data_IF_958284642182
#
_entry.id   IF_958284642182
#
_cell.length_a   1.000
_cell.length_b   1.000
_cell.length_c   1.000
_cell.angle_alpha   90.00
_cell.angle_beta   90.00
_cell.angle_gamma   90.00
#
_symmetry.space_group_name_H-M   'P 1'
#
loop_
_entity.id
_entity.type
_entity.pdbx_description
1 polymer ?
#
# COMPACT_ATOMS: atom_id res chain seq x y z
N UNK A 1 -7.04 -16.27 6.08
CA UNK A 1 -6.92 -16.07 7.22
C UNK A 1 -6.42 -17.92 7.78
N UNK A 2 -5.83 -17.49 8.86
CA UNK A 2 -4.94 -18.53 9.92
C UNK A 2 -5.73 -18.65 10.82
N UNK A 3 -6.27 -19.47 10.86
CA UNK A 3 -6.55 -20.46 12.45
C UNK A 3 -5.10 -20.15 13.64
N UNK A 4 -5.46 -19.68 14.40
CA UNK A 4 -4.36 -19.31 15.42
C UNK A 4 -5.11 -19.93 16.59
N UNK A 5 -4.59 -20.59 17.59
CA UNK A 5 -5.17 -20.69 18.78
C UNK A 5 -4.19 -20.05 19.83
N UNK A 6 -5.11 -18.82 20.35
CA UNK A 6 -4.47 -17.93 21.54
C UNK A 6 -3.95 -18.28 22.44
N UNK A 7 -4.69 -19.74 22.99
CA UNK A 7 -4.38 -20.05 24.58
C UNK A 7 -3.54 -21.67 24.31
N UNK A 8 -4.17 -22.45 23.51
CA UNK A 8 -4.50 -23.78 23.37
C UNK A 8 -5.32 -24.39 23.61
N UNK A 9 -6.35 -24.49 22.68
CA UNK A 9 -7.44 -25.42 23.73
C UNK A 9 -9.03 -25.06 24.00
N UNK A 10 -8.53 -23.91 24.63
CA UNK A 10 -10.04 -23.64 25.73
C UNK A 10 -10.75 -22.68 25.44
N UNK A 11 -10.39 -21.65 23.83
CA UNK A 11 -11.35 -20.55 23.90
C UNK A 11 -11.61 -20.77 22.07
N UNK A 12 -12.75 -20.43 21.34
CA UNK A 12 -12.86 -20.16 19.81
C UNK A 12 -11.76 -19.36 19.19
N UNK A 13 -11.01 -20.46 18.13
CA UNK A 13 -9.95 -19.90 17.22
C UNK A 13 -10.53 -18.60 17.07
N UNK A 14 -9.29 -17.84 16.82
CA UNK A 14 -9.37 -16.00 16.09
C UNK A 14 -8.78 -16.46 15.07
N UNK A 15 -9.24 -16.27 14.02
CA UNK A 15 -8.51 -16.26 12.31
C UNK A 15 -7.27 -14.84 12.51
N UNK A 16 -5.90 -15.24 12.09
CA UNK A 16 -5.40 -14.32 11.95
C UNK A 16 -5.10 -13.67 10.51
N UNK A 17 -4.85 -12.86 10.24
CA UNK A 17 -4.12 -12.44 8.62
C UNK A 17 -2.72 -13.21 8.91
N UNK A 18 -1.83 -14.02 7.43
CA UNK A 18 -0.62 -14.04 7.56
C UNK A 18 0.20 -12.90 7.65
N UNK A 19 1.43 -12.89 8.12
CA UNK A 19 2.31 -11.66 8.16
C UNK A 19 3.17 -11.63 6.88
N UNK A 20 3.33 -10.54 6.33
CA UNK A 20 4.40 -10.23 5.23
C UNK A 20 5.55 -11.27 5.67
N UNK A 21 6.44 -11.85 4.56
CA UNK A 21 7.50 -11.99 4.46
C UNK A 21 8.77 -11.49 4.17
N UNK A 22 8.12 -10.37 2.84
CA UNK A 22 9.53 -9.24 3.19
C UNK A 22 9.85 -8.84 4.25
N UNK A 23 10.91 -8.13 4.43
CA UNK A 23 11.80 -8.14 5.36
C UNK A 23 11.87 -8.74 6.69
N UNK A 24 10.74 -9.77 6.93
CA UNK A 24 10.99 -10.55 8.05
C UNK A 24 11.93 -10.86 8.61
N UNK A 25 13.14 -11.04 8.47
CA UNK A 25 13.97 -11.12 9.06
C UNK A 25 15.03 -9.91 9.55
N UNK A 26 14.32 -8.77 9.46
CA UNK A 26 14.39 -7.48 9.84
C UNK A 26 13.54 -7.20 11.40
N UNK A 27 12.27 -7.92 11.54
CA UNK A 27 11.80 -7.72 12.63
C UNK A 27 11.39 -8.45 13.30
N UNK A 28 12.47 -9.08 14.00
CA UNK A 28 12.28 -10.11 14.89
C UNK A 28 12.60 -9.24 16.41
N UNK A 29 11.99 -9.81 17.35
CA UNK A 29 11.41 -11.21 17.72
C UNK A 29 10.30 -11.34 16.80
N UNK A 30 10.21 -12.19 15.69
CA UNK A 30 9.40 -13.08 14.79
C UNK A 30 7.57 -13.78 15.38
N UNK A 31 6.72 -13.63 14.99
CA UNK A 31 5.40 -14.01 15.25
C UNK A 31 4.87 -12.77 15.53
N UNK A 32 3.54 -13.05 15.64
CA UNK A 32 2.39 -11.49 16.12
C UNK A 32 2.71 -11.06 17.19
N UNK A 33 3.16 -12.09 18.02
CA UNK A 33 3.39 -11.79 19.42
C UNK A 33 4.51 -11.43 20.18
N UNK A 34 5.65 -11.26 19.14
CA UNK A 34 7.28 -11.18 19.14
C UNK A 34 7.75 -11.87 20.67
N UNK A 35 7.24 -13.42 20.03
CA UNK A 35 8.31 -14.47 20.91
C UNK A 35 9.39 -14.91 20.51
N UNK A 36 9.04 -15.59 19.44
CA UNK A 36 9.75 -16.26 18.96
C UNK A 36 11.61 -15.75 18.12
N UNK A 37 12.72 -15.97 18.64
CA UNK A 37 13.75 -15.29 18.66
C UNK A 37 14.25 -15.72 17.16
N UNK A 38 14.06 -16.52 17.06
CA UNK A 38 15.36 -17.30 15.63
C UNK A 38 14.38 -17.39 14.68
N UNK A 39 14.66 -17.27 13.41
CA UNK A 39 13.64 -17.77 11.82
C UNK A 39 13.72 -19.42 12.48
N UNK A 40 14.52 -20.48 12.10
CA UNK A 40 14.20 -21.61 12.32
C UNK A 40 12.92 -22.24 13.15
N UNK A 41 13.38 -21.44 14.59
CA UNK A 41 12.31 -21.66 15.26
C UNK A 41 10.71 -21.15 14.95
N UNK A 42 11.01 -20.00 14.19
CA UNK A 42 9.38 -19.33 13.32
C UNK A 42 8.80 -20.92 12.44
N UNK A 43 9.80 -20.85 11.44
CA UNK A 43 9.26 -21.67 10.51
C UNK A 43 9.08 -23.44 10.63
N UNK A 44 9.97 -23.71 11.98
CA UNK A 44 9.58 -24.84 13.15
C UNK A 44 7.59 -24.63 14.13
N UNK A 45 7.37 -23.69 14.24
CA UNK A 45 6.24 -23.21 14.83
C UNK A 45 5.60 -22.98 13.85
N UNK A 46 5.71 -22.44 12.19
CA UNK A 46 4.36 -22.18 11.14
C UNK A 46 4.54 -23.75 10.60
N UNK A 47 5.11 -24.50 10.96
CA UNK A 47 4.71 -26.35 10.26
C UNK A 47 3.93 -26.62 11.71
N UNK A 48 3.83 -26.50 12.94
CA UNK A 48 3.53 -27.32 13.41
C UNK A 48 1.99 -26.54 13.62
N UNK A 49 1.77 -25.48 13.22
CA UNK A 49 0.64 -24.36 13.25
C UNK A 49 -0.46 -25.21 12.06
N UNK A 50 0.16 -25.00 10.69
CA UNK A 50 -0.40 -24.93 9.72
C UNK A 50 -0.29 -26.56 9.14
N UNK A 51 0.83 -27.46 9.43
CA UNK A 51 0.50 -28.75 8.11
C UNK A 51 0.10 -29.95 8.88
N UNK A 52 -0.53 -29.67 10.69
CA UNK A 52 -1.08 -30.94 10.97
C UNK A 52 -2.37 -31.03 10.24
N UNK A 53 -2.74 -32.37 9.71
CA UNK A 53 -3.78 -32.99 9.46
C UNK A 53 -5.38 -32.86 10.58
N UNK A 54 -4.82 -33.02 11.47
CA UNK A 54 -5.94 -33.71 12.89
C UNK A 54 -5.38 -31.90 14.03
N UNK A 55 -6.52 -31.82 14.58
CA UNK A 55 -6.18 -30.80 16.28
C UNK A 55 -5.24 -31.55 16.84
N UNK A 56 -4.84 -32.75 16.56
CA UNK A 56 -3.88 -33.87 17.76
C UNK A 56 -2.32 -32.70 17.41
N UNK A 57 -2.33 -33.08 16.01
CA UNK A 57 -0.65 -31.85 15.90
C UNK A 57 0.19 -32.83 16.31
N UNK A 58 -0.15 -34.10 16.19
CA UNK A 58 1.44 -34.93 16.69
C UNK A 58 2.26 -35.54 15.36
N UNK A 59 3.18 -34.57 15.41
CA UNK A 59 4.69 -34.96 14.59
C UNK A 59 4.65 -36.64 14.09
N UNK A 60 5.23 -37.14 13.31
CA UNK A 60 5.90 -38.26 13.25
C UNK A 60 7.28 -38.46 13.89
N UNK A 61 7.27 -39.92 14.37
CA UNK A 61 8.03 -40.47 15.78
C UNK A 61 7.52 -39.96 17.05
N UNK A 62 6.23 -39.12 16.99
CA UNK A 62 5.71 -39.16 18.48
C UNK A 62 4.02 -39.45 18.51
N UNK A 63 3.62 -40.33 17.04
CA UNK A 63 2.00 -40.84 17.17
C UNK A 63 2.42 -41.93 18.11
N UNK A 64 1.14 -42.63 18.24
CA UNK A 64 0.71 -43.91 19.32
C UNK A 64 0.92 -44.94 18.19
N UNK A 65 1.76 -45.80 18.62
CA UNK A 65 1.82 -47.25 17.63
C UNK A 65 0.13 -47.53 16.93
N UNK A 66 1.03 -48.27 15.79
CA UNK A 66 -0.14 -48.23 14.58
C UNK A 66 -0.95 -47.21 14.25
N UNK A 67 -0.33 -45.78 14.41
CA UNK A 67 -1.61 -44.41 14.01
C UNK A 67 -0.79 -43.93 13.52
N UNK A 68 -1.11 -43.18 12.02
CA UNK A 68 -0.59 -42.57 10.66
C UNK A 68 -0.08 -41.45 11.53
N UNK A 69 0.71 -40.40 11.76
CA UNK A 69 1.30 -38.97 11.81
C UNK A 69 0.26 -38.04 11.25
N UNK A 70 0.16 -36.98 12.05
CA UNK A 70 -0.73 -36.03 11.26
C UNK A 70 0.24 -34.87 10.28
N UNK A 71 1.55 -34.69 10.73
CA UNK A 71 2.56 -34.17 9.74
C UNK A 71 4.02 -34.95 10.13
N UNK A 72 4.61 -33.56 9.37
CA UNK A 72 6.90 -33.96 10.07
C UNK A 72 7.05 -33.12 10.29
N UNK A 73 7.95 -32.79 10.61
CA UNK A 73 8.93 -31.57 11.52
C UNK A 73 9.90 -31.69 10.40
N UNK A 74 10.06 -29.99 10.04
CA UNK A 74 11.29 -30.04 9.04
C UNK A 74 13.00 -30.36 9.00
N UNK A 75 13.31 -30.98 8.05
CA UNK A 75 14.38 -31.66 8.72
C UNK A 75 15.93 -30.18 8.13
N UNK A 76 16.98 -30.41 9.14
CA UNK A 76 17.77 -29.42 9.39
C UNK A 76 18.02 -28.75 7.57
N UNK A 77 18.14 -29.68 6.58
CA UNK A 77 18.82 -28.65 5.16
C UNK A 77 17.71 -27.69 4.71
N UNK A 78 16.13 -28.72 4.92
CA UNK A 78 15.23 -27.50 4.62
C UNK A 78 15.01 -26.25 5.68
N UNK A 79 14.97 -26.64 6.87
CA UNK A 79 15.17 -25.52 8.03
C UNK A 79 16.24 -24.32 7.35
N UNK A 80 17.68 -24.54 6.72
CA UNK A 80 19.19 -23.52 6.27
C UNK A 80 18.22 -23.68 5.04
N UNK A 81 17.46 -23.71 4.07
CA UNK A 81 17.04 -23.44 2.79
C UNK A 81 16.14 -22.63 2.86
N UNK A 82 15.22 -22.75 3.64
CA UNK A 82 13.90 -22.13 4.26
C UNK A 82 14.20 -20.17 4.79
N UNK A 83 15.18 -20.60 5.55
CA UNK A 83 15.67 -19.57 6.32
C UNK A 83 16.89 -18.64 5.47
N UNK A 84 17.61 -18.91 4.72
CA UNK A 84 18.23 -18.59 3.25
C UNK A 84 17.54 -17.96 2.19
N UNK A 85 16.41 -18.57 2.20
CA UNK A 85 14.60 -17.90 1.39
C UNK A 85 14.23 -16.46 1.89
N UNK A 86 14.29 -16.72 3.18
CA UNK A 86 13.62 -15.89 4.09
C UNK A 86 14.45 -14.75 4.10
N UNK A 87 15.91 -14.86 3.79
CA UNK A 87 16.75 -13.62 4.02
C UNK A 87 17.29 -12.82 2.56
N UNK A 88 17.01 -13.59 1.63
CA UNK A 88 16.61 -13.25 0.53
C UNK A 88 15.94 -12.11 0.10
N UNK A 89 14.49 -12.13 0.73
CA UNK A 89 13.76 -11.28 0.46
C UNK A 89 13.48 -10.24 1.54
N UNK A 90 14.79 -9.62 1.91
CA UNK A 90 15.00 -8.28 2.53
C UNK A 90 15.45 -7.70 1.53
N UNK A 91 14.11 -6.20 1.71
CA UNK A 91 14.59 -5.03 0.86
C UNK A 91 14.21 -3.82 1.52
N UNK A 92 15.21 -2.88 1.36
CA UNK A 92 16.67 -2.64 0.30
C UNK A 92 17.39 -3.62 0.78
N UNK A 93 18.43 -4.05 -0.63
CA UNK A 93 19.33 -5.11 0.22
C UNK A 93 20.85 -3.85 0.41
N UNK A 94 20.38 -2.93 0.01
CA UNK A 94 21.66 -1.80 0.67
C UNK A 94 21.45 -1.10 2.03
N UNK A 95 22.26 -1.63 2.71
CA UNK A 95 22.49 -0.83 3.97
C UNK A 95 22.87 0.62 4.46
N UNK A 96 22.47 1.22 2.95
CA UNK A 96 22.66 2.65 3.02
C UNK A 96 21.79 3.28 2.45
N UNK A 97 20.50 2.52 2.36
CA UNK A 97 19.42 3.11 1.40
C UNK A 97 18.60 4.26 2.26
N UNK A 98 18.18 4.78 1.36
CA UNK A 98 17.70 6.30 1.55
C UNK A 98 16.25 6.51 1.62
N UNK A 99 15.39 6.19 2.45
CA UNK A 99 13.89 6.22 2.06
C UNK A 99 13.09 6.92 1.20
N UNK A 100 13.69 8.46 0.89
CA UNK A 100 13.25 9.48 -0.27
C UNK A 100 13.32 8.89 -1.42
N UNK A 101 14.96 7.96 -1.72
CA UNK A 101 14.61 7.41 -3.26
C UNK A 101 13.56 7.11 -3.80
N UNK A 102 12.01 6.42 -2.98
CA UNK A 102 11.10 5.76 -2.92
C UNK A 102 10.05 7.02 -3.73
N UNK A 103 10.55 8.22 -3.06
CA UNK A 103 9.00 9.07 -2.91
C UNK A 103 9.56 9.96 -4.73
N UNK A 104 8.30 10.31 -5.37
CA UNK A 104 7.94 10.54 -6.42
C UNK A 104 6.98 11.60 -6.55
N UNK A 105 6.42 12.16 -5.88
CA UNK A 105 5.58 12.64 -5.53
C UNK A 105 5.45 13.86 -4.68
N UNK A 106 4.97 15.19 -4.65
CA UNK A 106 4.88 16.06 -3.23
C UNK A 106 3.90 15.55 -2.56
N UNK A 107 2.72 14.65 -2.51
CA UNK A 107 2.08 13.99 -1.43
C UNK A 107 2.97 13.02 -0.41
N UNK A 108 3.44 12.23 -1.23
CA UNK A 108 4.36 11.56 -0.82
C UNK A 108 5.32 11.94 0.24
N UNK A 109 6.05 13.06 -0.81
CA UNK A 109 6.93 13.80 0.52
C UNK A 109 6.71 15.09 2.09
N UNK A 110 4.86 15.28 1.52
CA UNK A 110 4.32 15.42 2.97
C UNK A 110 4.32 14.46 3.59
N UNK A 111 3.44 13.35 2.90
CA UNK A 111 3.32 12.25 4.23
C UNK A 111 3.98 11.50 4.70
N UNK A 112 5.15 11.00 4.26
CA UNK A 112 6.50 11.20 4.79
C UNK A 112 7.14 12.10 5.67
N UNK A 113 7.09 13.24 6.21
CA UNK A 113 7.01 14.14 7.08
C UNK A 113 6.28 14.45 7.87
N UNK A 114 5.19 13.61 7.57
CA UNK A 114 3.63 13.59 8.69
C UNK A 114 4.05 12.39 9.29
N UNK A 115 4.55 11.50 8.91
CA UNK A 115 4.90 10.08 9.27
C UNK A 115 5.99 9.82 10.41
N UNK A 116 6.60 10.74 10.30
CA UNK A 116 8.04 10.81 10.76
C UNK A 116 8.19 12.19 12.06
N UNK A 117 7.34 13.06 12.03
CA UNK A 117 7.10 14.05 12.75
C UNK A 117 6.19 13.63 13.84
N UNK A 118 6.04 14.71 14.94
CA UNK A 118 5.04 14.95 16.28
C UNK A 118 3.65 14.66 15.99
N UNK A 119 3.04 15.05 14.56
CA UNK A 119 1.83 15.01 15.03
C UNK A 119 1.39 13.58 14.44
N UNK A 120 1.80 12.73 13.47
CA UNK A 120 1.05 11.50 13.02
C UNK A 120 2.02 10.67 14.45
N UNK A 121 2.92 10.94 14.70
CA UNK A 121 3.69 9.98 15.24
C UNK A 121 3.34 8.55 15.01
N UNK A 122 3.45 7.98 13.49
CA UNK A 122 3.22 6.69 13.20
C UNK A 122 5.16 6.19 13.62
N UNK A 123 5.85 6.86 13.30
CA UNK A 123 7.76 6.49 13.87
C UNK A 123 7.93 6.48 14.92
N UNK A 124 6.81 6.88 15.90
CA UNK A 124 6.80 5.99 17.45
C UNK A 124 7.44 4.32 17.51
N UNK A 125 6.28 3.62 16.40
CA UNK A 125 6.20 2.08 16.66
C UNK A 125 6.86 1.85 15.31
N UNK A 126 6.92 2.56 14.07
CA UNK A 126 7.10 2.12 12.94
C UNK A 126 8.63 2.60 12.32
N UNK A 127 9.43 2.29 13.13
CA UNK A 127 10.85 3.14 12.63
C UNK A 127 12.07 2.03 12.57
N UNK A 128 12.90 2.47 12.08
CA UNK A 128 14.04 1.57 11.45
C UNK A 128 14.12 0.81 10.53
N UNK A 129 14.75 0.25 9.85
CA UNK A 129 14.67 0.18 8.31
C UNK A 129 13.65 -0.98 7.44
N UNK A 130 13.14 -1.73 8.10
CA UNK A 130 11.88 -1.85 7.88
C UNK A 130 10.57 -1.28 8.09
N UNK A 131 10.63 -0.69 8.95
CA UNK A 131 9.42 0.90 9.56
C UNK A 131 8.46 -0.38 10.89
N UNK A 132 8.99 -0.84 11.27
CA UNK A 132 8.21 -1.81 12.64
C UNK A 132 9.06 -1.82 13.68
N UNK A 133 9.96 -0.93 14.27
CA UNK A 133 11.16 -0.35 15.71
C UNK A 133 10.32 0.21 15.55
N UNK A 134 10.12 0.03 17.97
CA UNK A 134 9.61 1.32 18.57
C UNK A 134 10.42 2.12 18.75
N UNK A 135 10.42 3.52 19.10
CA UNK A 135 11.58 4.51 19.51
C UNK A 135 12.09 4.16 20.79
N UNK A 136 13.47 4.05 20.98
CA UNK A 136 13.77 3.85 22.75
C UNK A 136 13.57 5.13 23.45
N UNK A 137 12.67 6.00 23.12
CA UNK A 137 12.08 6.84 24.13
C UNK A 137 10.93 6.76 24.46
N UNK A 138 10.04 5.49 23.82
CA UNK A 138 9.05 4.60 24.32
C UNK A 138 9.15 3.79 25.41
N UNK A 139 8.36 3.45 26.67
CA UNK A 139 8.75 2.70 27.66
C UNK A 139 8.48 1.73 27.24
N UNK A 140 9.65 0.97 27.66
CA UNK A 140 10.06 -0.54 27.16
C UNK A 140 10.70 -0.54 26.32
N UNK A 141 11.96 0.37 25.61
CA UNK A 141 13.04 0.31 25.43
C UNK A 141 12.70 0.12 23.27
N UNK A 142 13.81 0.48 22.23
CA UNK A 142 13.83 0.33 20.86
C UNK A 142 13.59 -1.29 20.37
N UNK A 143 13.44 -1.54 19.05
CA UNK A 143 13.41 -2.44 18.46
C UNK A 143 11.90 -2.67 18.19
N UNK A 144 11.55 -4.12 17.32
CA UNK A 144 10.34 -4.38 17.29
C UNK A 144 9.80 -5.32 18.60
N UNK A 145 8.81 -4.77 18.94
CA UNK A 145 8.09 -4.82 20.18
C UNK A 145 5.94 -5.27 20.23
N UNK A 146 5.58 -5.97 21.01
CA UNK A 146 4.38 -6.40 20.45
C UNK A 146 3.43 -4.92 21.28
N UNK A 147 2.11 -4.37 21.01
CA UNK A 147 1.48 -3.71 21.56
C UNK A 147 0.00 -3.73 21.39
N UNK A 148 -0.78 -2.97 22.57
CA UNK A 148 -2.35 -3.00 22.61
C UNK A 148 -2.92 -1.98 21.94
N UNK A 149 -3.09 -2.26 20.53
CA UNK A 149 -3.65 -0.80 19.66
C UNK A 149 -5.06 -0.58 20.06
N UNK A 150 -5.64 -1.88 19.92
CA UNK A 150 -7.57 -2.09 20.70
C UNK A 150 -7.90 -2.43 19.38
N UNK A 151 -7.19 -2.86 18.35
CA UNK A 151 -7.71 -3.22 17.35
C UNK A 151 -8.20 -4.70 17.64
N UNK A 152 -9.25 -5.22 17.06
CA UNK A 152 -10.45 -6.32 17.60
C UNK A 152 -10.99 -6.02 19.06
N UNK A 153 -11.95 -5.49 18.95
CA UNK A 153 -12.82 -5.19 20.27
C UNK A 153 -13.11 -6.73 21.24
N UNK A 154 -12.39 -8.08 21.57
CA UNK A 154 -12.32 -8.96 22.11
C UNK A 154 -12.17 -8.19 23.61
N UNK A 155 -13.08 -9.87 24.62
CA UNK A 155 -12.83 -9.00 25.96
C UNK A 155 -10.99 -9.39 26.31
N UNK A 156 -10.65 -8.53 27.14
CA UNK A 156 -8.94 -8.95 27.61
C UNK A 156 -9.25 -9.34 29.20
N UNK A 157 -8.68 -10.25 29.35
CA UNK A 157 -8.58 -11.11 30.97
C UNK A 157 -7.22 -10.53 31.21
N UNK A 158 -6.79 -9.64 31.89
CA UNK A 158 -5.93 -9.23 32.79
C UNK A 158 -4.63 -10.42 33.64
N UNK A 159 -5.73 -11.00 33.82
CA UNK A 159 -5.19 -12.53 34.48
C UNK A 159 -4.29 -13.25 33.42
N UNK A 160 -4.56 -13.11 32.43
CA UNK A 160 -3.95 -14.05 31.66
C UNK A 160 -2.49 -13.76 31.24
N UNK A 161 -1.44 -14.81 31.45
CA UNK A 161 -0.01 -14.75 31.15
C UNK A 161 0.45 -14.23 29.95
N UNK A 162 -0.41 -14.93 29.43
CA UNK A 162 -0.31 -14.83 27.42
C UNK A 162 -0.22 -13.45 26.94
N UNK A 163 0.75 -13.36 26.53
CA UNK A 163 0.89 -11.91 25.63
C UNK A 163 -0.11 -11.79 24.47
N UNK A 164 -0.66 -12.87 24.19
CA UNK A 164 -1.78 -12.83 22.99
C UNK A 164 -3.25 -12.63 23.63
N UNK A 165 -3.13 -13.21 24.76
CA UNK A 165 -4.58 -13.08 25.35
C UNK A 165 -4.66 -11.62 26.78
N UNK A 166 -3.53 -10.90 26.27
CA UNK A 166 -3.29 -9.40 26.28
C UNK A 166 -3.13 -8.96 25.01
N UNK A 167 -3.77 -8.95 23.83
CA UNK A 167 -3.60 -8.68 22.81
C UNK A 167 -2.76 -7.63 22.36
N UNK A 168 -1.03 -7.84 22.81
CA UNK A 168 0.15 -7.68 22.47
C UNK A 168 0.30 -7.93 21.46
N UNK A 169 0.32 -7.22 19.82
CA UNK A 169 0.91 -7.60 18.69
C UNK A 169 2.13 -6.99 18.10
N UNK A 170 3.48 -7.61 17.82
CA UNK A 170 4.67 -6.60 17.09
C UNK A 170 3.90 -6.08 15.75
N UNK A 171 4.78 -4.84 16.27
CA UNK A 171 4.51 -3.91 15.00
C UNK A 171 4.97 -4.56 13.75
N UNK A 172 3.67 -4.26 12.59
CA UNK A 172 4.27 -4.86 11.18
C UNK A 172 5.07 -4.21 10.22
N UNK A 173 5.95 -4.54 9.81
CA UNK A 173 6.56 -3.81 8.86
C UNK A 173 6.16 -3.09 7.68
N UNK A 174 6.22 -1.89 6.79
CA UNK A 174 5.19 -1.15 6.14
C UNK A 174 5.73 -1.18 4.67
N UNK A 175 6.68 -2.30 4.08
CA UNK A 175 7.33 -2.43 2.73
C UNK A 175 6.32 -3.24 2.31
N UNK A 176 5.90 -2.84 1.19
CA UNK A 176 4.87 -3.73 0.45
C UNK A 176 3.43 -3.41 0.82
N UNK A 177 3.14 -2.31 1.79
CA UNK A 177 1.79 -2.40 2.68
C UNK A 177 0.84 -2.30 1.30
N UNK A 178 0.50 -1.48 0.66
CA UNK A 178 -0.29 -1.22 -0.36
C UNK A 178 -0.80 -2.71 -0.90
N UNK A 179 -0.14 -3.66 -1.14
CA UNK A 179 -0.27 -5.44 -0.93
C UNK A 179 -0.78 -5.81 -0.40
N UNK A 180 -1.21 -5.74 1.03
CA UNK A 180 -1.26 -6.50 2.54
C UNK A 180 -2.99 -6.44 2.55
N UNK A 181 -3.46 -5.47 2.03
CA UNK A 181 -5.12 -5.13 1.84
C UNK A 181 -5.35 -7.15 2.14
N UNK A 182 -6.86 -7.00 3.50
CA UNK A 182 -7.06 -6.67 4.11
C UNK A 182 -5.97 -6.02 5.51
N UNK A 183 -5.82 -5.17 6.01
CA UNK A 183 -4.98 -4.56 7.43
C UNK A 183 -5.61 -5.31 8.70
N UNK A 184 -4.45 -4.38 9.70
CA UNK A 184 -3.95 -5.65 11.23
C UNK A 184 -4.57 -7.14 10.99
N UNK A 185 -4.11 -7.70 12.37
CA UNK A 185 -3.89 -8.79 12.24
C UNK A 185 -5.51 -9.75 12.18
N UNK A 186 -6.48 -9.02 12.41
CA UNK A 186 -7.96 -9.38 12.15
C UNK A 186 -8.48 -9.27 10.94
N UNK A 187 -8.15 -8.37 9.87
CA UNK A 187 -8.50 -7.90 8.84
C UNK A 187 -9.72 -6.96 8.98
N UNK A 188 -9.87 -6.32 10.32
CA UNK A 188 -10.77 -5.42 10.46
C UNK A 188 -10.97 -4.55 9.45
N UNK A 189 -9.99 -4.22 8.35
CA UNK A 189 -9.37 -2.53 7.80
C UNK A 189 -9.34 -3.27 6.45
N UNK A 190 -10.06 -2.37 5.69
CA UNK A 190 -10.60 -2.83 4.48
C UNK A 190 -9.11 -2.81 3.16
N UNK A 191 -9.05 -1.32 3.62
CA UNK A 191 -7.90 -0.21 2.73
C UNK A 191 -7.03 0.10 3.36
N UNK A 192 -6.20 0.84 2.96
CA UNK A 192 -4.87 1.96 3.71
C UNK A 192 -5.10 2.75 4.66
N UNK A 193 -6.33 3.92 4.01
CA UNK A 193 -6.91 4.96 4.73
C UNK A 193 -7.72 4.30 5.80
N UNK A 194 -8.43 2.49 5.84
CA UNK A 194 -9.10 2.66 7.05
C UNK A 194 -8.25 2.54 8.33
N UNK A 195 -7.10 2.30 8.17
CA UNK A 195 -6.11 1.38 8.89
C UNK A 195 -5.19 2.93 9.39
N UNK A 196 -5.21 3.69 8.41
CA UNK A 196 -4.69 5.19 9.20
C UNK A 196 -5.75 6.09 10.18
N UNK A 197 -7.10 5.80 9.82
CA UNK A 197 -7.99 6.32 10.12
C UNK A 197 -8.09 5.94 11.64
N UNK A 198 -8.27 4.47 11.72
CA UNK A 198 -8.51 3.59 13.11
C UNK A 198 -7.23 4.28 13.77
N UNK A 199 -5.91 4.51 13.58
CA UNK A 199 -4.73 5.60 14.62
C UNK A 199 -4.97 6.58 14.97
N UNK A 200 -6.04 7.98 13.99
CA UNK A 200 -6.79 8.79 14.64
C UNK A 200 -7.66 8.95 15.71
N UNK A 201 -8.37 7.45 15.35
CA UNK A 201 -9.74 6.95 16.11
C UNK A 201 -9.94 7.53 17.83
N UNK A 202 -11.13 7.94 18.31
CA UNK A 202 -11.55 7.22 19.92
C UNK A 202 -11.00 5.88 19.89
N UNK A 203 -11.17 4.98 19.11
CA UNK A 203 -10.82 3.45 19.64
C UNK A 203 -9.29 3.15 20.25
N UNK A 204 -8.43 4.02 19.35
CA UNK A 204 -7.26 3.71 19.89
C UNK A 204 -7.03 4.34 20.59
N UNK A 205 -7.14 6.06 20.81
CA UNK A 205 -6.91 7.05 21.99
C UNK A 205 -7.06 6.17 23.34
N UNK A 206 -8.27 5.41 23.09
CA UNK A 206 -8.23 4.75 24.79
C UNK A 206 -8.32 3.31 24.52
N UNK A 207 -6.81 3.18 23.59
CA UNK A 207 -6.13 1.46 23.80
C UNK A 207 -5.16 1.69 24.86
N UNK A 208 -4.45 0.80 25.68
CA UNK A 208 -2.98 0.68 26.15
C UNK A 208 -1.87 1.54 25.41
N UNK A 209 -1.49 1.58 23.94
CA UNK A 209 -0.67 1.51 23.20
C UNK A 209 -1.09 3.50 23.06
N UNK A 210 -1.96 4.18 23.10
CA UNK A 210 -2.16 5.32 23.29
C UNK A 210 -1.50 6.08 24.74
N UNK A 211 -1.67 4.89 25.84
CA UNK A 211 -0.89 5.96 26.83
C UNK A 211 0.40 5.80 26.72
N UNK A 212 1.59 5.19 25.61
CA UNK A 212 2.77 5.27 25.66
C UNK A 212 3.24 6.26 24.51
N UNK A 213 2.01 6.87 23.47
CA UNK A 213 2.67 7.45 22.28
C UNK A 213 1.71 8.66 22.10
N UNK A 214 0.63 9.14 23.22
CA UNK A 214 -0.43 9.80 23.63
C UNK A 214 -1.60 9.99 22.25
N UNK A 215 -2.14 10.86 21.93
CA UNK A 215 -3.47 11.10 21.33
C UNK A 215 -3.05 11.25 19.78
N UNK A 216 -3.00 10.84 18.41
CA UNK A 216 -2.67 10.95 17.33
C UNK A 216 -4.26 11.98 16.95
N UNK A 217 -4.12 13.03 15.92
CA UNK A 217 -5.50 13.63 15.24
C UNK A 217 -4.73 14.26 14.01
N UNK A 218 -5.08 13.94 13.25
CA UNK A 218 -5.16 14.03 11.77
C UNK A 218 -6.26 14.00 10.77
N UNK A 219 -6.13 15.14 9.59
CA UNK A 219 -6.72 16.26 9.31
C UNK A 219 -7.07 15.11 8.01
N UNK A 220 -8.27 15.40 7.40
CA UNK A 220 -8.62 13.96 6.15
C UNK A 220 -7.28 14.59 5.15
N UNK A 221 -6.60 15.08 4.71
CA UNK A 221 -5.82 16.00 3.63
C UNK A 221 -4.01 15.46 4.63
N UNK A 222 -4.03 14.77 5.80
CA UNK A 222 -3.12 14.30 6.27
C UNK A 222 -3.23 12.85 6.67
N UNK A 223 -4.36 12.66 6.23
CA UNK A 223 -4.43 11.23 5.78
C UNK A 223 -4.50 10.80 4.45
N UNK A 224 -4.67 11.47 3.78
CA UNK A 224 -4.42 11.26 2.30
C UNK A 224 -2.93 11.45 2.05
N UNK A 225 -2.25 12.52 2.44
CA UNK A 225 -0.42 12.32 2.53
C UNK A 225 0.51 11.42 3.03
N UNK A 226 0.01 10.36 4.30
CA UNK A 226 0.30 9.44 4.96
C UNK A 226 0.02 8.33 3.88
N UNK A 227 -1.22 8.11 3.61
CA UNK A 227 -1.66 7.12 2.69
C UNK A 227 -0.37 6.91 1.62
N UNK A 228 -0.37 8.01 0.70
CA UNK A 228 -0.05 8.58 -0.73
C UNK A 228 1.65 8.18 0.02
N UNK A 229 1.99 8.13 1.06
CA UNK A 229 3.74 8.03 1.29
C UNK A 229 4.15 6.61 1.77
N UNK A 230 2.98 5.57 2.77
CA UNK A 230 2.26 4.52 2.54
C UNK A 230 2.60 3.44 1.38
N UNK A 231 1.82 3.96 0.28
CA UNK A 231 1.61 3.25 -0.71
C UNK A 231 2.75 3.52 -1.60
N UNK A 232 3.74 4.21 -0.97
CA UNK A 232 5.51 4.26 -1.77
C UNK A 232 6.59 3.58 -1.53
N UNK A 233 6.02 2.86 -0.24
CA UNK A 233 6.99 1.78 0.55
C UNK A 233 7.44 0.81 0.01
N UNK A 234 7.36 0.90 -1.64
CA UNK A 234 7.57 -0.49 -2.54
C UNK A 234 8.93 -0.83 -3.18
N UNK A 235 9.34 -1.61 -3.56
CA UNK A 235 10.37 -1.43 -4.41
C UNK A 235 9.95 -0.56 -5.88
N UNK A 236 11.26 0.86 -6.41
CA UNK A 236 10.45 1.74 -6.77
C UNK A 236 10.83 1.22 -8.12
N UNK A 237 9.74 1.08 -9.65
CA UNK A 237 10.05 1.30 -10.73
C UNK A 237 10.89 3.03 -11.55
N UNK A 238 11.84 2.98 -11.20
CA UNK A 238 13.37 3.92 -11.33
C UNK A 238 14.03 3.71 -12.15
N UNK A 239 14.46 2.57 -12.66
CA UNK A 239 15.14 2.34 -13.33
C UNK A 239 17.03 2.16 -12.64
N UNK A 240 16.69 2.42 -11.63
CA UNK A 240 18.09 2.13 -10.60
C UNK A 240 18.03 0.61 -10.82
N UNK A 241 18.73 -0.33 -11.09
CA UNK A 241 18.69 -1.71 -11.73
C UNK A 241 19.45 -2.50 -10.81
N UNK A 242 20.61 -2.09 -10.65
CA UNK A 242 21.53 -2.62 -10.06
C UNK A 242 21.82 -1.91 -8.07
N UNK A 243 20.83 -1.24 -8.05
CA UNK A 243 20.24 -0.12 -6.44
C UNK A 243 21.49 0.53 -6.10
N UNK A 244 22.27 0.97 -6.94
CA UNK A 244 23.97 1.39 -6.44
C UNK A 244 23.43 3.23 -6.24
N UNK A 245 21.86 3.36 -6.36
CA UNK A 245 22.17 4.99 -6.51
C UNK A 245 21.69 5.66 -7.47
N UNK A 246 21.90 4.97 -9.11
CA UNK A 246 22.36 5.89 -9.84
C UNK A 246 21.65 5.64 -11.61
N UNK A 247 20.72 5.78 -12.04
CA UNK A 247 20.49 4.98 -13.13
C UNK A 247 21.18 5.47 -14.57
N UNK A 248 22.56 4.29 -14.87
CA UNK A 248 23.55 4.41 -15.48
C UNK A 248 23.23 3.46 -16.63
N UNK A 249 24.47 3.45 -17.48
CA UNK A 249 24.15 2.21 -18.82
C UNK A 249 24.04 0.65 -18.05
N UNK A 250 24.68 0.96 -17.13
CA UNK A 250 24.77 -0.73 -16.61
C UNK A 250 23.37 -1.20 -16.43
N UNK A 251 22.52 -0.19 -15.48
CA UNK A 251 21.06 -0.43 -15.27
C UNK A 251 20.09 -1.16 -16.67
N UNK A 252 21.15 -0.26 -17.75
CA UNK A 252 20.03 -0.59 -18.95
C UNK A 252 20.20 -2.01 -19.44
N UNK A 253 21.58 -1.94 -19.42
CA UNK A 253 22.23 -3.33 -20.08
C UNK A 253 21.69 -4.49 -18.95
N UNK A 254 21.53 -4.23 -17.60
CA UNK A 254 21.20 -5.55 -16.84
C UNK A 254 19.50 -5.95 -17.17
N UNK A 255 18.53 -5.15 -17.52
CA UNK A 255 17.24 -4.86 -17.70
C UNK A 255 16.81 -5.73 -19.51
N UNK A 256 18.52 -5.04 -19.51
CA UNK A 256 18.22 -5.72 -21.19
C UNK A 256 18.31 -6.86 -21.62
N UNK A 257 19.75 -7.49 -20.71
CA UNK A 257 20.11 -8.83 -20.17
C UNK A 257 18.90 -10.13 -19.92
N UNK A 258 18.21 -9.47 -18.72
CA UNK A 258 17.13 -9.93 -17.69
C UNK A 258 15.94 -10.25 -19.19
N UNK A 259 15.56 -9.15 -20.29
CA UNK A 259 14.84 -9.55 -20.79
C UNK A 259 15.14 -10.49 -21.96
N UNK A 260 16.25 -11.05 -22.14
CA UNK A 260 16.91 -11.92 -23.02
C UNK A 260 16.86 -13.45 -22.44
N UNK A 261 17.26 -13.22 -20.99
CA UNK A 261 17.01 -14.52 -19.81
C UNK A 261 18.01 -14.10 -19.75
N UNK A 262 19.23 -13.73 -19.76
CA UNK A 262 20.70 -13.81 -19.90
C UNK A 262 21.25 -13.58 -18.53
N UNK A 263 20.28 -12.73 -17.69
CA UNK A 263 20.53 -12.07 -15.96
C UNK A 263 19.45 -12.60 -15.20
N UNK A 264 19.48 -13.25 -14.00
CA UNK A 264 18.71 -13.19 -13.03
C UNK A 264 18.55 -11.92 -12.10
N UNK A 265 17.54 -11.33 -11.86
CA UNK A 265 17.01 -10.42 -11.12
C UNK A 265 16.16 -10.65 -10.13
N UNK A 266 16.40 -10.18 -9.26
CA UNK A 266 16.21 -10.53 -8.04
C UNK A 266 14.47 -9.45 -8.04
N UNK A 267 13.25 -9.75 -7.32
CA UNK A 267 12.04 -9.18 -7.10
C UNK A 267 11.79 -7.50 -7.49
N UNK A 268 12.71 -7.19 -6.68
CA UNK A 268 12.78 -5.76 -6.69
C UNK A 268 13.70 -5.15 -7.69
N UNK A 269 14.50 -5.99 -8.50
CA UNK A 269 15.65 -5.01 -9.37
C UNK A 269 14.74 -5.29 -10.43
N UNK A 270 13.63 -6.78 -10.95
CA UNK A 270 12.08 -6.31 -11.69
C UNK A 270 11.86 -5.65 -11.78
N UNK A 271 11.31 -5.29 -10.91
CA UNK A 271 10.34 -3.69 -10.65
C UNK A 271 10.96 -2.68 -10.83
N UNK A 272 12.32 -2.47 -10.73
CA UNK A 272 13.42 -1.20 -10.45
C UNK A 272 13.56 -1.14 -12.27
N UNK A 273 13.14 -2.39 -13.40
CA UNK A 273 13.45 -2.71 -14.48
C UNK A 273 12.33 -2.32 -15.14
N UNK A 274 10.90 -2.71 -14.35
CA UNK A 274 10.29 -2.22 -15.29
C UNK A 274 9.51 -1.09 -15.13
N UNK A 275 10.25 -0.14 -15.78
CA UNK A 275 9.97 1.54 -15.87
C UNK A 275 8.97 1.98 -16.39
N UNK A 276 8.30 1.50 -17.02
CA UNK A 276 6.85 1.31 -18.07
C UNK A 276 6.04 0.97 -17.16
N UNK A 277 6.16 0.03 -16.42
CA UNK A 277 5.14 -1.06 -15.99
C UNK A 277 3.90 -1.15 -16.94
N UNK A 278 4.01 -1.94 -18.08
CA UNK A 278 3.05 -2.24 -18.90
C UNK A 278 2.28 -2.93 -18.64
N UNK A 279 2.80 -3.93 -17.78
CA UNK A 279 1.83 -5.44 -17.01
C UNK A 279 2.47 -6.72 -17.95
N UNK A 280 3.56 -6.23 -18.96
CA UNK A 280 4.60 -7.50 -19.46
C UNK A 280 5.75 -7.52 -18.98
N UNK A 281 6.10 -7.27 -17.55
CA UNK A 281 7.51 -7.19 -16.86
C UNK A 281 8.21 -6.19 -17.79
N UNK A 282 9.88 -6.80 -17.33
CA UNK A 282 10.69 -6.53 -17.92
C UNK A 282 10.98 -6.43 -19.53
N UNK A 283 10.92 -5.11 -19.98
CA UNK A 283 11.02 -5.36 -21.53
C UNK A 283 12.66 -4.74 -22.04
N UNK A 284 12.40 -4.82 -22.87
CA UNK A 284 13.60 -4.08 -24.45
C UNK A 284 13.62 -2.62 -24.35
N UNK A 285 12.21 -2.62 -23.91
CA UNK A 285 11.15 -0.85 -24.31
C UNK A 285 11.61 -0.05 -22.50
N UNK A 286 12.12 -0.74 -21.70
CA UNK A 286 12.05 -0.65 -20.64
C UNK A 286 13.95 -0.47 -20.19
N UNK A 287 14.31 -1.22 -20.72
CA UNK A 287 15.74 -1.05 -21.01
C UNK A 287 16.38 0.63 -21.79
N UNK A 288 15.54 0.35 -23.08
CA UNK A 288 15.38 1.81 -23.64
C UNK A 288 15.30 2.74 -22.89
N UNK A 289 14.55 2.76 -22.07
CA UNK A 289 13.81 4.22 -21.27
C UNK A 289 14.86 4.27 -20.40
N UNK A 290 15.68 3.50 -19.57
CA UNK A 290 16.55 3.33 -19.11
C UNK A 290 17.75 4.53 -19.50
N UNK A 291 18.24 3.76 -20.74
CA UNK A 291 19.07 4.41 -21.59
C UNK A 291 18.94 5.76 -21.54
N UNK A 292 17.56 6.59 -22.15
CA UNK A 292 17.30 7.59 -22.58
C UNK A 292 17.59 8.33 -21.18
N UNK A 293 16.81 7.85 -20.22
CA UNK A 293 17.22 8.85 -18.98
C UNK A 293 18.65 9.19 -18.50
N UNK A 294 19.51 7.66 -18.94
CA UNK A 294 21.18 8.59 -18.61
C UNK A 294 21.64 9.88 -19.76
N UNK A 295 20.91 9.30 -20.79
CA UNK A 295 21.27 10.44 -21.73
C UNK A 295 20.80 11.50 -21.64
N UNK A 296 19.96 11.67 -20.93
CA UNK A 296 19.27 13.07 -20.21
C UNK A 296 18.46 13.47 -21.71
N UNK A 297 17.64 12.75 -22.67
CA UNK A 297 16.85 12.91 -23.60
C UNK A 297 15.71 12.14 -23.13
N UNK A 298 14.22 12.96 -23.73
CA UNK A 298 12.88 12.49 -23.47
C UNK A 298 12.87 10.82 -22.68
N UNK A 299 12.54 10.70 -21.68
CA UNK A 299 12.53 9.28 -20.97
C UNK A 299 11.48 8.65 -20.61
N UNK A 300 10.57 7.92 -20.53
CA UNK A 300 9.53 7.52 -19.87
C UNK A 300 9.87 7.52 -18.30
N UNK A 301 10.64 7.57 -17.37
CA UNK A 301 11.38 7.87 -16.04
C UNK A 301 10.98 9.36 -16.35
N UNK A 302 11.18 10.48 -16.94
CA UNK A 302 11.57 11.77 -16.85
C UNK A 302 9.86 12.42 -15.92
N UNK A 303 9.19 11.95 -14.99
CA UNK A 303 7.85 12.05 -14.18
C UNK A 303 7.02 11.87 -15.03
N UNK A 304 5.87 11.05 -14.95
CA UNK A 304 4.35 11.20 -15.13
C UNK A 304 4.10 12.23 -13.53
N UNK A 305 4.01 13.31 -14.50
CA UNK A 305 3.79 14.53 -13.70
C UNK A 305 1.73 14.19 -13.84
N UNK A 306 1.55 14.04 -13.07
CA UNK A 306 0.04 14.12 -13.09
C UNK A 306 -0.62 14.72 -13.69
N UNK A 307 -0.87 14.20 -14.90
CA UNK A 307 -1.67 15.70 -15.89
C UNK A 307 -2.33 16.10 -15.39
N UNK A 308 -1.71 17.96 -15.36
CA UNK A 308 -2.36 18.82 -14.82
C UNK A 308 -4.00 19.11 -15.39
N UNK A 309 -5.13 18.24 -14.95
CA UNK A 309 -6.25 18.95 -15.65
C UNK A 309 -6.49 20.42 -15.04
N UNK A 310 -6.42 20.90 -16.11
CA UNK A 310 -6.41 22.28 -16.57
C UNK A 310 -8.21 22.46 -16.48
N UNK A 311 -9.17 22.05 -15.60
CA UNK A 311 -10.43 22.94 -15.59
C UNK A 311 -10.66 24.21 -15.90
N UNK A 312 -10.81 24.39 -17.12
CA UNK A 312 -10.96 26.30 -17.33
C UNK A 312 -12.51 25.85 -16.79
N UNK A 313 -13.19 26.04 -16.23
CA UNK A 313 -14.27 26.31 -15.46
C UNK A 313 -14.46 28.35 -15.98
N UNK A 314 -15.49 28.34 -16.28
CA UNK A 314 -16.08 30.40 -16.13
C UNK A 314 -15.68 30.73 -15.25
N UNK A 315 -14.61 31.66 -15.12
CA UNK A 315 -13.85 32.49 -14.50
C UNK A 315 -14.77 33.07 -13.47
N UNK A 316 -14.73 33.60 -11.85
CA UNK A 316 -15.06 34.19 -11.11
C UNK A 316 -15.17 36.19 -11.78
N UNK A 317 -15.23 36.59 -12.96
CA UNK A 317 -15.82 37.27 -13.64
C UNK A 317 -16.60 37.13 -14.36
N UNK A 318 -17.40 35.88 -15.04
CA UNK A 318 -18.16 35.84 -15.86
C UNK A 318 -18.55 34.16 -15.37
N UNK A 319 -20.12 34.20 -14.38
CA UNK A 319 -20.90 32.85 -14.28
C UNK A 319 -21.34 32.47 -15.40
N UNK A 320 -21.21 30.99 -15.59
CA UNK A 320 -21.41 30.03 -16.78
C UNK A 320 -23.26 30.43 -15.96
N UNK A 321 -24.29 30.99 -16.62
CA UNK A 321 -25.56 30.82 -16.48
C UNK A 321 -26.50 30.17 -17.79
N UNK A 322 -26.80 29.30 -17.14
CA UNK A 322 -27.70 28.70 -18.83
C UNK A 322 -28.87 28.06 -18.12
N UNK A 323 -30.20 28.35 -19.50
CA UNK A 323 -31.24 27.84 -18.78
C UNK A 323 -31.72 25.84 -18.51
N UNK A 324 -32.46 25.84 -17.53
CA UNK A 324 -32.79 24.52 -17.52
C UNK A 324 -32.98 24.01 -18.39
N UNK A 325 -32.65 22.74 -18.83
CA UNK A 325 -32.64 22.14 -20.73
C UNK A 325 -31.51 22.52 -21.23
N UNK A 326 -30.85 23.13 -21.13
CA UNK A 326 -29.69 23.52 -22.29
C UNK A 326 -28.16 23.01 -21.78
N UNK A 327 -27.53 22.17 -22.78
CA UNK A 327 -26.40 21.68 -22.47
C UNK A 327 -25.28 22.83 -22.32
N UNK A 328 -24.25 22.72 -21.47
CA UNK A 328 -23.55 23.64 -20.76
C UNK A 328 -22.00 23.22 -21.57
N UNK A 329 -21.58 23.77 -22.49
CA UNK A 329 -20.32 23.12 -23.13
C UNK A 329 -18.84 23.55 -21.81
N UNK A 330 -18.39 22.85 -21.03
CA UNK A 330 -17.16 22.57 -20.35
C UNK A 330 -16.03 22.67 -21.17
N UNK A 331 -14.97 22.90 -21.46
CA UNK A 331 -14.51 23.10 -22.15
C UNK A 331 -13.05 22.62 -20.87
N UNK A 332 -12.66 21.29 -21.15
CA UNK A 332 -11.59 21.08 -20.29
C UNK A 332 -10.39 20.50 -21.15
N UNK A 333 -9.25 21.16 -20.35
CA UNK A 333 -8.23 21.24 -20.77
C UNK A 333 -7.20 20.53 -20.49
N UNK A 334 -6.53 19.53 -20.92
CA UNK A 334 -5.40 18.04 -20.32
C UNK A 334 -4.17 19.11 -20.72
N UNK A 335 -3.62 19.46 -19.94
CA UNK A 335 -2.06 19.89 -20.07
C UNK A 335 -1.00 18.41 -19.27
N UNK A 336 -0.16 18.03 -20.66
CA UNK A 336 0.84 17.27 -20.01
C UNK A 336 2.35 17.67 -19.95
N UNK A 337 2.50 18.09 -19.00
CA UNK A 337 4.60 18.81 -19.28
C UNK A 337 4.89 18.04 -20.21
N UNK A 338 5.22 16.97 -20.54
CA UNK A 338 6.13 16.73 -21.68
C UNK A 338 5.65 16.59 -23.19
N UNK A 339 4.72 17.72 -24.00
CA UNK A 339 4.95 18.03 -25.12
C UNK A 339 4.10 17.09 -25.98
N UNK A 340 3.50 16.23 -25.43
CA UNK A 340 2.93 14.79 -26.81
C UNK A 340 1.89 14.39 -25.95
N UNK A 341 0.62 14.75 -26.58
CA UNK A 341 -0.77 13.82 -26.49
C UNK A 341 -1.86 14.54 -25.50
N UNK A 342 -3.05 14.52 -26.47
CA UNK A 342 -4.52 14.89 -26.42
C UNK A 342 -4.93 16.70 -25.67
N UNK A 343 -4.72 17.37 -26.73
CA UNK A 343 -5.18 18.31 -26.79
C UNK A 343 -7.16 18.65 -27.44
N UNK A 344 -8.05 19.21 -26.56
CA UNK A 344 -9.03 19.72 -27.36
C UNK A 344 -10.31 18.52 -27.10
N UNK A 345 -10.46 17.96 -25.72
CA UNK A 345 -11.48 16.63 -25.30
C UNK A 345 -12.31 17.86 -24.82
N UNK A 346 -13.84 18.03 -25.62
CA UNK A 346 -14.80 18.64 -25.17
C UNK A 346 -15.74 17.78 -24.72
N UNK A 347 -16.03 17.75 -23.51
CA UNK A 347 -17.05 17.06 -22.36
C UNK A 347 -17.98 18.00 -22.44
N UNK A 348 -19.26 17.46 -22.83
CA UNK A 348 -20.71 18.19 -22.77
C UNK A 348 -21.74 17.41 -21.90
N UNK A 349 -21.91 18.37 -20.98
CA UNK A 349 -22.67 17.88 -19.73
C UNK A 349 -24.10 18.51 -19.95
N UNK A 350 -25.56 17.89 -20.46
CA UNK A 350 -26.88 17.86 -20.20
C UNK A 350 -27.34 17.72 -18.73
N UNK A 351 -27.52 19.02 -18.06
CA UNK A 351 -28.39 18.73 -16.77
C UNK A 351 -30.01 18.74 -17.19
N UNK A 352 -30.18 17.62 -16.31
CA UNK A 352 -31.87 17.37 -16.78
C UNK A 352 -32.56 17.12 -15.51
N UNK A 353 -33.68 17.90 -14.96
CA UNK A 353 -34.56 18.16 -13.26
C UNK A 353 -34.15 17.23 -12.01
N UNK A 354 -33.13 16.00 -12.62
CA UNK A 354 -33.36 14.49 -12.18
C UNK A 354 -31.85 13.80 -11.98
N UNK A 355 -31.09 14.14 -13.41
CA UNK A 355 -29.49 13.62 -13.46
C UNK A 355 -28.89 14.38 -14.26
N UNK A 356 -27.52 14.27 -14.11
CA UNK A 356 -26.47 14.56 -14.97
C UNK A 356 -26.01 13.35 -15.76
N UNK A 357 -26.65 13.84 -17.53
CA UNK A 357 -25.94 13.09 -17.90
C UNK A 357 -24.29 13.53 -18.95
N UNK A 358 -23.69 13.11 -18.65
CA UNK A 358 -22.17 13.78 -19.59
C UNK A 358 -22.32 12.37 -20.66
N UNK A 359 -21.61 13.20 -21.63
CA UNK A 359 -21.02 12.82 -22.95
C UNK A 359 -19.71 13.23 -23.75
N UNK A 360 -18.90 12.51 -23.95
CA UNK A 360 -16.96 12.98 -24.18
C UNK A 360 -17.38 12.83 -25.56
N UNK A 361 -16.90 13.61 -26.15
CA UNK A 361 -17.03 14.12 -27.83
C UNK A 361 -15.20 14.03 -28.19
N UNK A 362 -14.52 12.83 -28.45
CA UNK A 362 -13.12 13.14 -28.37
C UNK A 362 -13.23 13.27 -30.19
N UNK A 363 -13.12 14.52 -30.22
CA UNK A 363 -12.26 14.92 -31.46
C UNK A 363 -10.39 14.70 -31.74
N UNK A 364 -10.15 13.55 -32.41
CA UNK A 364 -8.97 13.57 -32.97
C UNK A 364 -8.76 12.24 -33.69
N UNK A 365 -9.24 11.10 -33.31
CA UNK A 365 -9.06 9.73 -34.24
C UNK A 365 -9.71 8.76 -34.56
N UNK A 366 -11.03 9.51 -34.67
CA UNK A 366 -12.22 8.53 -35.39
C UNK A 366 -12.47 7.13 -34.49
N UNK A 367 -12.26 6.99 -33.42
CA UNK A 367 -12.67 6.61 -32.50
C UNK A 367 -14.22 6.65 -31.91
N UNK A 368 -15.31 5.53 -31.76
CA UNK A 368 -16.58 6.14 -31.75
C UNK A 368 -17.04 7.00 -30.33
N UNK A 369 -17.66 7.63 -30.62
CA UNK A 369 -18.28 8.15 -29.00
C UNK A 369 -18.76 7.25 -28.11
N UNK A 370 -18.44 7.05 -26.90
CA UNK A 370 -18.78 6.25 -25.71
C UNK A 370 -19.94 7.46 -24.83
N UNK A 371 -21.11 6.94 -24.52
CA UNK A 371 -21.95 7.75 -23.67
C UNK A 371 -21.89 6.74 -21.76
N UNK A 372 -21.53 7.38 -20.94
CA UNK A 372 -21.42 7.29 -19.84
C UNK A 372 -22.11 7.36 -18.66
N UNK A 373 -23.44 6.94 -18.01
CA UNK A 373 -24.52 7.51 -16.88
C UNK A 373 -23.26 7.37 -15.42
N UNK A 374 -23.23 8.37 -14.98
CA UNK A 374 -22.54 8.31 -13.99
C UNK A 374 -23.73 7.82 -12.31
N UNK A 375 -23.50 7.25 -11.53
CA UNK A 375 -24.32 6.75 -10.93
C UNK A 375 -24.56 8.11 -9.09
N UNK A 376 -25.21 8.01 -8.60
CA UNK A 376 -25.06 9.47 -7.64
C UNK A 376 -24.35 8.88 -6.69
N UNK A 377 -23.39 8.08 -6.31
CA UNK A 377 -22.42 8.48 -5.38
C UNK A 377 -21.03 8.77 -5.74
N UNK A 378 -20.62 8.99 -6.85
CA UNK A 378 -19.43 9.34 -7.63
C UNK A 378 -19.38 10.75 -7.42
N UNK A 379 -20.55 11.53 -7.30
CA UNK A 379 -20.47 13.11 -7.20
C UNK A 379 -21.61 13.33 -5.88
N UNK A 380 -20.30 13.93 -5.11
CA UNK A 380 -20.88 14.51 -3.76
C UNK A 380 -21.61 15.50 -4.23
N UNK A 381 -23.43 15.34 -4.55
CA UNK A 381 -24.26 15.80 -4.32
C UNK A 381 -25.06 16.17 -2.96
N UNK A 382 -25.89 16.77 -2.02
CA UNK A 382 -26.44 16.56 -0.73
C UNK A 382 -27.78 16.44 -1.71
N UNK A 383 -28.80 15.64 -1.18
CA UNK A 383 -29.97 16.39 -1.79
C UNK A 383 -30.81 16.92 -1.05
N UNK A 384 -30.96 18.45 -2.05
CA UNK A 384 -31.94 19.45 -1.40
C UNK A 384 -32.99 19.22 -1.94
N UNK A 385 -33.99 19.09 -2.08
CA UNK A 385 -35.61 19.82 -2.61
C UNK A 385 -35.60 21.05 -2.89
N UNK A 386 -36.08 21.27 -4.15
CA UNK A 386 -36.26 22.39 -4.78
C UNK A 386 -36.55 23.31 -3.97
N UNK A 387 -36.01 24.76 -4.13
CA UNK A 387 -36.54 25.79 -3.43
C UNK A 387 -36.15 26.60 -4.87
N UNK A 388 -36.57 27.77 -5.59
CA UNK A 388 -35.89 28.92 -6.31
C UNK A 388 -34.73 29.63 -5.60
N UNK A 389 -33.54 29.19 -6.83
CA UNK A 389 -32.30 30.33 -6.66
C UNK A 389 -31.31 30.16 -7.23
N UNK A 390 -29.93 30.79 -7.52
CA UNK A 390 -29.57 30.08 -8.34
C UNK A 390 -28.25 28.94 -8.11
N UNK A 391 -28.17 28.10 -8.57
CA UNK A 391 -27.41 27.10 -8.04
C UNK A 391 -25.99 27.44 -8.57
N UNK A 392 -25.41 27.27 -7.26
CA UNK A 392 -23.54 27.22 -7.70
C UNK A 392 -22.91 25.73 -7.31
N UNK A 393 -23.13 24.70 -8.32
CA UNK A 393 -22.71 22.97 -7.93
C UNK A 393 -21.27 23.38 -7.95
N UNK A 394 -20.16 22.74 -7.53
CA UNK A 394 -18.82 22.62 -8.01
C UNK A 394 -18.60 20.65 -8.11
N UNK A 395 -18.48 20.86 -9.40
CA UNK A 395 -17.93 19.44 -10.75
C UNK A 395 -16.93 19.38 -9.76
N UNK A 396 -16.54 17.86 -8.92
CA UNK A 396 -15.03 16.80 -8.99
C UNK A 396 -15.07 16.01 -10.52
N UNK A 397 -14.56 15.87 -11.10
CA UNK A 397 -14.00 15.31 -12.48
C UNK A 397 -13.04 14.21 -11.87
N UNK A 398 -13.20 13.20 -11.56
CA UNK A 398 -12.17 12.14 -12.16
C UNK A 398 -11.54 11.54 -13.12
N UNK A 399 -10.24 11.33 -13.81
CA UNK A 399 -10.01 10.43 -14.80
C UNK A 399 -9.13 9.74 -14.66
N UNK A 400 -9.61 8.39 -15.29
CA UNK A 400 -9.42 7.21 -14.60
C UNK A 400 -9.13 6.35 -16.36
N UNK A 401 -7.27 6.53 -16.04
CA UNK A 401 -7.06 5.74 -17.58
C UNK A 401 -7.31 4.32 -17.28
N UNK A 402 -7.88 4.05 -18.62
CA UNK A 402 -7.76 2.31 -18.58
C UNK A 402 -6.47 1.32 -18.77
N UNK A 403 -5.72 2.31 -18.85
CA UNK A 403 -4.14 0.78 -18.73
C UNK A 403 -3.54 1.36 -17.10
N UNK A 404 -4.18 2.29 -16.26
CA UNK A 404 -3.55 2.71 -15.27
C UNK A 404 -5.29 2.93 -13.97
N UNK A 405 -5.56 1.67 -13.15
CA UNK A 405 -6.16 1.75 -11.78
C UNK A 405 -5.34 2.54 -11.06
N UNK A 406 -6.12 4.02 -10.39
CA UNK A 406 -6.12 4.88 -9.98
C UNK A 406 -5.07 6.22 -10.48
N UNK A 407 -6.32 6.89 -10.85
CA UNK A 407 -5.76 8.07 -10.88
C UNK A 407 -7.52 8.78 -10.18
#
# INVERSE_FOLDING_TARGET
MILVNVDGFSRPPVFRSPPPLRNLTLTAPFDFNGRTPDLKTFITRAVVQHFPKTLQRIPRGQQPTGTMPDFRLPQADELEALEAFLRSLQVPHDANFELDRLLRTAAQRRGRELFFGDTAKCAQCHDGMALSDAKTTLPGGGGNRAFDTGVAQHQTDPRLRDRELRRLFSTPQLFDVRHTAPFFHDNSATNLRDAVEFCASDAFKNSPAATEVGTITLASNEIDDLVAFMEALTCPHNGDVNQDGKVTPEDALLAFRYSLGLEQLDTCQQDHADVRASGHGVTPGDALCIFQKFLGIPSCLDDRVPAKLLVETCSSTSPCTGRVGTALPLRVRVTNAGGVGLQGIDVVFQLNNTTTLGTVKTAADGRAARSFTPTAREIGIPLVTAMAGDLTTRLQLTVTDPGNSDI
#
